data_IF_572893711867
#
_entry.id   IF_572893711867
#
_cell.length_a   1.000
_cell.length_b   1.000
_cell.length_c   1.000
_cell.angle_alpha   90.00
_cell.angle_beta   90.00
_cell.angle_gamma   90.00
#
_symmetry.space_group_name_H-M   'P 1'
#
loop_
_entity.id
_entity.type
_entity.pdbx_description
1 polymer ?
#
# COMPACT_ATOMS: atom_id res chain seq x y z
N UNK A 1 -32.27 -11.17 4.51
CA UNK A 1 -31.34 -10.00 4.42
C UNK A 1 -30.02 -10.68 4.50
N UNK A 2 -29.44 -10.16 3.00
CA UNK A 2 -28.37 -10.54 3.05
C UNK A 2 -27.41 -9.48 1.85
N UNK A 3 -26.98 -8.33 2.38
CA UNK A 3 -26.01 -7.60 1.78
C UNK A 3 -25.03 -7.07 2.39
N UNK A 4 -23.83 -6.56 2.12
CA UNK A 4 -22.40 -5.36 2.82
C UNK A 4 -21.75 -6.68 3.34
N UNK A 5 -21.43 -7.74 2.82
CA UNK A 5 -19.83 -8.12 3.36
C UNK A 5 -18.98 -8.35 1.93
N UNK A 6 -19.35 -7.97 1.11
CA UNK A 6 -18.48 -7.57 -0.50
C UNK A 6 -17.98 -6.11 -0.43
N UNK A 7 -18.15 -5.38 0.40
CA UNK A 7 -18.09 -3.80 0.06
C UNK A 7 -16.78 -3.44 0.74
N UNK A 8 -16.71 -4.27 1.68
CA UNK A 8 -15.42 -4.05 3.23
C UNK A 8 -14.14 -4.89 2.58
N UNK A 9 -14.10 -5.44 1.74
CA UNK A 9 -13.02 -6.39 1.40
C UNK A 9 -11.47 -5.14 0.80
N UNK A 10 -12.05 -4.17 1.05
CA UNK A 10 -10.92 -3.12 0.18
C UNK A 10 -10.35 -2.70 1.40
N UNK A 11 -10.66 -2.95 2.44
CA UNK A 11 -10.39 -2.39 4.31
C UNK A 11 -9.88 -3.42 5.44
N UNK A 12 -8.54 -3.18 4.98
CA UNK A 12 -7.73 -4.25 6.14
C UNK A 12 -8.22 -4.35 7.70
N UNK A 13 -8.50 -5.15 7.97
CA UNK A 13 -9.20 -5.54 9.45
C UNK A 13 -7.61 -5.56 10.74
N UNK A 14 -6.44 -5.73 10.45
CA UNK A 14 -5.02 -5.68 10.74
C UNK A 14 -4.73 -4.68 10.38
N UNK A 15 -3.25 -4.50 11.26
CA UNK A 15 -2.33 -3.36 10.94
C UNK A 15 -1.59 -3.76 11.58
N UNK A 16 -0.56 -4.81 10.42
CA UNK A 16 0.50 -4.96 11.16
C UNK A 16 2.03 -4.09 10.64
N UNK A 17 1.52 -3.05 10.04
CA UNK A 17 2.70 -2.15 10.32
C UNK A 17 2.49 -0.98 11.34
N UNK A 18 1.50 -0.99 12.13
CA UNK A 18 0.89 0.09 12.87
C UNK A 18 1.32 1.35 12.86
N UNK A 19 0.70 1.59 11.59
CA UNK A 19 0.49 3.09 10.68
C UNK A 19 -0.93 3.46 11.41
N UNK A 20 -1.79 2.88 12.31
CA UNK A 20 -2.79 3.40 12.78
C UNK A 20 -2.58 3.42 14.26
N UNK A 21 -2.29 4.87 14.93
CA UNK A 21 -2.48 4.74 16.32
C UNK A 21 -3.78 5.49 16.51
N UNK A 22 -4.59 5.09 17.65
CA UNK A 22 -6.16 5.77 18.14
C UNK A 22 -6.88 6.16 17.05
N UNK A 23 -7.26 5.32 15.87
CA UNK A 23 -7.81 5.64 15.01
C UNK A 23 -7.45 6.75 13.89
N UNK A 24 -6.18 7.17 13.87
CA UNK A 24 -5.51 7.86 13.05
C UNK A 24 -4.55 7.56 12.45
N UNK A 25 -4.30 8.10 10.57
CA UNK A 25 -3.33 7.50 9.74
C UNK A 25 -2.18 8.00 10.58
N UNK A 26 -0.95 7.57 11.10
CA UNK A 26 0.38 7.85 11.55
C UNK A 26 1.13 8.32 10.44
N UNK A 27 0.59 9.44 9.32
CA UNK A 27 1.56 9.96 8.17
C UNK A 27 2.81 9.97 7.62
N UNK A 28 3.82 10.05 9.50
CA UNK A 28 4.93 10.42 9.18
C UNK A 28 5.84 8.48 9.21
N UNK A 29 4.90 7.88 9.74
CA UNK A 29 5.18 6.47 9.81
C UNK A 29 5.26 6.34 8.19
N UNK A 30 4.54 6.23 7.65
CA UNK A 30 4.33 5.82 6.16
C UNK A 30 5.25 6.80 5.37
N UNK A 31 5.65 7.92 5.79
CA UNK A 31 6.82 8.48 4.79
C UNK A 31 7.99 7.66 5.29
N UNK A 32 8.03 7.60 6.82
CA UNK A 32 9.36 6.93 7.28
C UNK A 32 9.57 5.15 6.88
N UNK A 33 8.83 4.67 6.79
CA UNK A 33 8.79 3.83 6.11
C UNK A 33 9.09 3.40 4.66
N UNK A 34 8.49 3.81 3.99
CA UNK A 34 9.02 4.16 2.53
C UNK A 34 10.33 5.19 2.37
N UNK A 35 10.90 5.88 3.11
CA UNK A 35 11.77 6.92 3.59
C UNK A 35 11.68 7.74 1.93
N UNK A 36 10.46 8.56 2.29
CA UNK A 36 9.91 9.61 1.54
C UNK A 36 10.43 10.65 2.05
N UNK A 37 11.31 11.96 1.07
CA UNK A 37 11.61 13.15 2.15
C UNK A 37 10.16 13.98 1.88
N UNK A 38 10.47 15.19 2.18
CA UNK A 38 9.54 16.64 2.12
C UNK A 38 9.41 16.59 0.63
N UNK A 39 10.06 16.92 -0.62
CA UNK A 39 10.39 17.43 -1.90
C UNK A 39 9.74 15.90 -2.69
N UNK A 40 9.82 15.01 -2.18
CA UNK A 40 9.15 13.85 -2.44
C UNK A 40 7.21 13.99 -2.61
N UNK A 41 6.85 13.88 -1.24
CA UNK A 41 5.88 14.15 -0.88
C UNK A 41 4.85 15.24 -1.19
N UNK A 42 5.69 16.43 -1.05
CA UNK A 42 5.17 17.97 -2.16
C UNK A 42 4.63 17.18 -3.36
N UNK A 43 5.20 16.14 -4.48
CA UNK A 43 5.40 16.20 -5.73
C UNK A 43 4.43 15.12 -5.85
N UNK A 44 4.10 14.30 -4.99
CA UNK A 44 3.06 13.03 -4.85
C UNK A 44 1.67 13.65 -4.32
N UNK A 45 1.60 15.01 -3.99
CA UNK A 45 0.46 15.46 -3.77
C UNK A 45 0.18 16.69 -4.06
N UNK A 46 1.09 17.16 -5.45
CA UNK A 46 0.72 18.39 -5.74
C UNK A 46 0.65 19.63 -5.09
N UNK A 47 1.34 19.84 -3.75
CA UNK A 47 1.61 21.40 -2.91
C UNK A 47 2.91 21.59 -2.70
N UNK A 48 2.86 22.88 -2.03
CA UNK A 48 4.69 22.99 -1.68
C UNK A 48 4.99 22.30 -0.91
N UNK A 49 6.22 22.41 -1.03
CA UNK A 49 7.18 21.47 0.32
C UNK A 49 7.20 22.28 1.79
N UNK A 50 6.71 23.28 1.78
CA UNK A 50 6.01 24.25 3.01
C UNK A 50 4.96 24.17 3.65
N UNK A 51 4.34 23.51 2.70
CA UNK A 51 3.30 23.02 3.22
C UNK A 51 2.56 22.03 3.68
N UNK A 52 3.57 20.99 3.63
CA UNK A 52 3.66 19.86 4.58
C UNK A 52 3.31 19.72 5.82
N UNK A 53 2.49 19.55 6.16
CA UNK A 53 2.78 19.63 7.90
C UNK A 53 1.45 17.58 7.85
N UNK A 54 2.35 17.09 9.01
CA UNK A 54 1.58 15.78 9.88
C UNK A 54 0.45 15.82 10.89
N UNK A 55 0.51 17.11 11.11
CA UNK A 55 -0.38 17.61 12.08
C UNK A 55 -2.08 17.32 11.66
N UNK A 56 -2.52 18.26 12.56
CA UNK A 56 -4.10 18.06 12.42
C UNK A 56 -4.39 19.39 11.27
N UNK A 57 -3.82 20.05 10.44
CA UNK A 57 -3.35 20.60 9.37
C UNK A 57 -3.03 20.37 8.03
N UNK A 58 -3.03 18.88 8.10
CA UNK A 58 -2.33 18.09 6.83
C UNK A 58 -3.14 18.75 5.67
N UNK A 59 -2.90 19.34 4.41
CA UNK A 59 -3.43 19.66 3.44
C UNK A 59 -4.35 18.38 2.74
N UNK A 60 -5.41 18.55 1.89
CA UNK A 60 -6.55 16.78 2.09
C UNK A 60 -5.88 16.37 0.60
N UNK A 61 -5.22 16.84 -0.07
CA UNK A 61 -4.13 15.75 -1.15
C UNK A 61 -3.28 15.66 -0.85
N UNK A 62 -2.49 15.80 0.45
CA UNK A 62 -1.22 15.24 0.94
C UNK A 62 -2.06 13.82 1.80
N UNK A 63 -3.27 14.15 2.65
CA UNK A 63 -3.97 13.41 3.24
C UNK A 63 -3.93 11.55 2.91
N UNK A 64 -4.99 12.21 1.30
CA UNK A 64 -5.48 11.74 0.31
C UNK A 64 -4.65 10.69 -0.30
N UNK A 65 -3.28 11.10 -0.43
CA UNK A 65 -2.03 10.48 -0.94
C UNK A 65 -1.38 9.66 -0.17
N UNK A 66 -1.42 10.15 1.60
CA UNK A 66 -0.64 9.12 2.38
C UNK A 66 -1.67 7.95 2.57
N UNK A 67 -2.91 8.49 2.55
CA UNK A 67 -3.93 7.10 2.89
C UNK A 67 -3.95 6.50 2.21
N UNK A 68 -3.63 6.56 0.44
CA UNK A 68 -3.82 5.59 -0.18
C UNK A 68 -2.27 5.08 -0.23
N UNK A 69 -1.09 5.60 0.02
CA UNK A 69 -0.05 4.75 0.03
C UNK A 69 0.01 3.90 0.99
N UNK A 70 -0.70 4.34 2.20
CA UNK A 70 -0.65 3.15 3.61
C UNK A 70 -1.65 2.24 3.52
N UNK A 71 -2.56 2.41 2.88
CA UNK A 71 -3.62 0.96 2.01
C UNK A 71 -2.57 -0.09 1.40
N UNK A 72 -2.03 0.74 0.49
CA UNK A 72 -0.77 -0.03 -0.70
C UNK A 72 0.36 -0.82 0.17
N UNK A 73 0.30 -0.16 1.45
CA UNK A 73 1.45 -1.13 2.39
C UNK A 73 0.73 -2.06 3.12
N UNK A 74 -0.31 -1.85 3.90
CA UNK A 74 -1.12 -2.72 3.62
C UNK A 74 -1.48 -4.03 2.83
N UNK A 75 -1.84 -3.83 1.98
CA UNK A 75 -1.98 -4.49 1.33
C UNK A 75 -0.96 -5.95 0.75
N UNK A 76 0.44 -4.93 0.79
CA UNK A 76 1.87 -5.51 0.08
C UNK A 76 2.13 -6.63 1.25
N UNK A 77 2.17 -5.87 2.65
CA UNK A 77 2.30 -6.17 4.08
C UNK A 77 1.29 -7.63 4.29
N UNK A 78 -0.04 -7.87 4.08
CA UNK A 78 -0.80 -9.02 4.16
C UNK A 78 -0.55 -10.03 3.13
N UNK A 79 -0.17 -9.85 2.00
CA UNK A 79 0.52 -10.81 0.94
C UNK A 79 2.34 -11.18 1.36
N UNK A 80 2.95 -10.35 2.70
CA UNK A 80 4.35 -11.22 3.45
C UNK A 80 3.63 -11.59 4.49
N UNK A 81 2.72 -11.99 4.89
CA UNK A 81 2.07 -12.37 6.17
C UNK A 81 2.52 -11.53 7.73
N UNK A 82 2.39 -9.89 7.09
CA UNK A 82 2.66 -8.98 8.14
C UNK A 82 4.20 -8.54 8.00
N UNK A 83 4.84 -9.13 7.56
CA UNK A 83 6.35 -8.61 7.70
C UNK A 83 6.89 -7.54 6.74
N UNK A 84 6.85 -6.46 7.44
CA UNK A 84 7.29 -5.26 7.40
C UNK A 84 8.89 -4.91 7.09
N UNK A 85 9.61 -6.28 7.22
CA UNK A 85 10.99 -5.74 6.41
C UNK A 85 10.99 -6.36 4.66
N UNK A 86 10.07 -7.46 4.61
CA UNK A 86 10.10 -7.85 3.43
C UNK A 86 9.29 -7.05 2.21
N UNK A 87 8.06 -6.30 3.49
CA UNK A 87 7.36 -5.13 2.28
C UNK A 87 8.42 -3.99 2.25
N UNK A 88 9.07 -3.31 3.10
CA UNK A 88 9.82 -1.88 2.72
C UNK A 88 10.83 -2.30 1.83
N UNK A 89 11.50 -3.82 1.69
CA UNK A 89 11.98 -4.48 0.59
C UNK A 89 11.64 -4.67 -0.72
N UNK A 90 10.87 -4.73 -0.73
CA UNK A 90 9.62 -4.90 -2.18
C UNK A 90 9.34 -3.93 -2.46
N UNK A 91 9.21 -2.67 -2.04
CA UNK A 91 8.85 -1.31 -2.59
C UNK A 91 10.01 -0.83 -3.28
N UNK A 92 11.75 -0.95 -2.54
CA UNK A 92 12.61 -0.43 -3.23
C UNK A 92 13.28 -1.40 -4.41
N UNK A 93 12.91 -2.66 -4.31
CA UNK A 93 13.21 -3.83 -5.10
C UNK A 93 12.51 -3.44 -6.62
N UNK A 94 13.45 -3.34 -7.63
CA UNK A 94 13.18 -3.02 -9.17
C UNK A 94 12.60 -4.31 -9.60
N UNK A 95 10.86 -4.16 -10.01
CA UNK A 95 10.15 -4.93 -10.83
C UNK A 95 10.26 -5.10 -11.93
N UNK A 96 10.50 -6.12 -12.99
CA UNK A 96 10.72 -6.20 -14.55
C UNK A 96 9.07 -5.44 -14.76
N UNK A 97 7.84 -6.37 -14.26
CA UNK A 97 6.87 -6.51 -14.77
C UNK A 97 5.82 -4.91 -14.18
N UNK A 98 6.85 -3.94 -13.86
CA UNK A 98 6.16 -2.79 -13.88
C UNK A 98 7.04 -1.97 -14.65
N UNK A 99 8.03 -2.33 -15.79
CA UNK A 99 8.95 -1.90 -16.67
C UNK A 99 9.97 -1.10 -15.70
N UNK A 100 10.51 -2.26 -14.85
CA UNK A 100 12.24 -2.11 -14.37
C UNK A 100 11.94 -1.19 -13.10
N UNK A 101 11.21 -0.58 -12.72
CA UNK A 101 10.83 0.57 -11.63
C UNK A 101 10.39 0.36 -10.42
N UNK A 102 11.15 0.84 -9.39
CA UNK A 102 10.41 0.51 -8.19
C UNK A 102 8.98 1.01 -7.99
N UNK A 103 8.28 0.08 -7.06
CA UNK A 103 6.93 0.23 -6.38
C UNK A 103 7.10 1.72 -5.70
N UNK A 104 7.97 2.22 -5.15
CA UNK A 104 8.43 3.51 -4.45
C UNK A 104 8.20 4.53 -5.80
N UNK A 105 9.37 3.98 -6.75
CA UNK A 105 8.87 5.43 -7.73
C UNK A 105 7.89 5.37 -8.22
N UNK A 106 7.40 4.42 -8.72
CA UNK A 106 5.86 4.31 -9.11
C UNK A 106 4.74 5.03 -8.28
N UNK A 107 5.02 5.38 -6.95
CA UNK A 107 4.31 5.96 -6.39
C UNK A 107 4.71 7.51 -6.45
N UNK A 108 5.83 7.53 -6.86
CA UNK A 108 6.60 9.13 -6.60
C UNK A 108 6.19 9.68 -7.97
N UNK A 109 5.86 9.18 -9.12
CA UNK A 109 5.63 9.51 -10.63
C UNK A 109 4.18 9.89 -10.56
N UNK A 110 3.49 9.55 -9.48
CA UNK A 110 1.95 9.74 -9.88
C UNK A 110 1.00 8.05 -10.19
N UNK A 111 1.91 6.99 -10.79
CA UNK A 111 1.30 6.31 -10.84
C UNK A 111 0.72 4.89 -10.40
N UNK A 112 0.00 5.53 -8.87
CA UNK A 112 -0.88 4.68 -8.02
C UNK A 112 -1.94 3.72 -8.16
N UNK A 113 -2.64 4.00 -9.51
CA UNK A 113 -3.55 3.71 -10.01
C UNK A 113 -3.16 2.04 -10.34
N UNK A 114 -1.77 2.37 -11.10
CA UNK A 114 -0.97 0.87 -11.84
C UNK A 114 -0.70 -0.05 -10.84
N UNK A 115 -0.20 0.59 -9.96
CA UNK A 115 0.71 -0.64 -8.59
C UNK A 115 -1.03 -0.71 -7.96
N UNK A 116 -1.95 -0.51 -7.78
CA UNK A 116 -2.79 -0.94 -6.82
C UNK A 116 -3.54 -1.64 -7.82
N UNK A 117 -3.79 -1.50 -9.20
CA UNK A 117 -4.29 -2.55 -10.00
C UNK A 117 -3.66 -4.11 -10.16
N UNK A 118 -1.90 -3.59 -10.57
CA UNK A 118 -0.93 -4.95 -10.34
C UNK A 118 -1.06 -5.66 -9.25
N UNK A 119 -0.85 -5.07 -7.50
CA UNK A 119 -1.43 -5.17 -6.46
C UNK A 119 -2.40 -6.17 -6.86
N UNK A 120 -4.09 -5.95 -7.06
CA UNK A 120 -4.93 -7.07 -7.18
C UNK A 120 -5.02 -7.75 -8.10
N UNK A 121 -4.44 -7.45 -9.07
CA UNK A 121 -4.45 -9.08 -10.14
C UNK A 121 -3.38 -10.14 -9.58
N UNK A 122 -1.98 -9.14 -9.13
CA UNK A 122 -1.34 -10.01 -8.50
C UNK A 122 -2.45 -11.13 -7.45
N UNK A 123 -2.95 -10.36 -6.57
CA UNK A 123 -3.37 -10.83 -5.29
C UNK A 123 -4.16 -11.86 -6.02
N UNK A 124 -5.17 -11.70 -6.88
CA UNK A 124 -6.27 -12.75 -7.41
C UNK A 124 -5.35 -14.28 -8.33
N UNK A 125 -4.45 -13.55 -8.69
CA UNK A 125 -3.38 -14.48 -9.58
C UNK A 125 -3.00 -15.60 -8.58
N UNK A 126 -2.61 -15.03 -6.91
CA UNK A 126 -2.29 -16.21 -5.71
C UNK A 126 -2.82 -16.71 -5.58
N UNK A 127 -4.10 -16.37 -5.47
CA UNK A 127 -5.29 -16.61 -4.73
C UNK A 127 -5.86 -17.91 -5.53
N UNK A 128 -5.95 -17.91 -6.70
CA UNK A 128 -6.28 -18.49 -8.01
C UNK A 128 -5.29 -19.82 -7.47
N UNK A 129 -4.02 -19.61 -7.71
CA UNK A 129 -3.10 -20.82 -7.43
C UNK A 129 -3.05 -21.30 -6.07
N UNK A 130 -3.29 -20.40 -4.58
CA UNK A 130 -3.25 -21.36 -3.74
C UNK A 130 -5.03 -22.03 -3.36
N UNK A 131 -5.95 -21.56 -4.46
CA UNK A 131 -6.92 -22.78 -3.97
C UNK A 131 -6.90 -23.89 -5.58
N UNK A 132 -6.14 -24.00 -5.67
CA UNK A 132 -5.71 -25.18 -7.31
C UNK A 132 -4.91 -25.69 -6.27
N UNK A 133 -3.52 -25.09 -5.72
CA UNK A 133 -2.63 -26.14 -4.37
C UNK A 133 -3.15 -26.50 -3.79
N UNK A 134 -4.20 -26.16 -2.83
CA UNK A 134 -5.08 -26.82 -1.96
C UNK A 134 -5.99 -28.06 -2.34
N UNK A 135 -6.10 -27.74 -3.40
CA UNK A 135 -7.09 -28.94 -4.06
C UNK A 135 -6.75 -30.06 -4.23
N UNK A 136 -4.99 -30.20 -4.70
CA UNK A 136 -4.35 -31.23 -5.44
C UNK A 136 -3.73 -31.78 -4.32
N UNK A 137 -3.06 -31.43 -3.10
CA UNK A 137 -2.66 -31.59 -1.71
C UNK A 137 -3.65 -32.27 -0.63
N UNK A 138 -5.27 -32.13 -1.12
CA UNK A 138 -6.04 -32.77 -0.43
C UNK A 138 -6.85 -33.89 -0.96
N UNK A 139 -6.06 -34.46 -2.15
CA UNK A 139 -6.36 -35.43 -3.30
C UNK A 139 -5.33 -36.67 -2.94
N UNK A 140 -4.17 -36.67 -2.11
CA UNK A 140 -3.38 -37.12 -2.03
C UNK A 140 -2.83 -38.03 -0.70
#
# INVERSE_FOLDING_TARGET
MGASQSLFSTVHQNDPLNFRVDNATNYQAVSDFLKFDKAELAKIAGVRETSIRFDNKIPADLRERLDQIANICSLVAEYFDGDSYKTALWFKTPNPMLGDVTPRDMIRLGRYKRLLKFINESRSAYASQTAETKAENANA
#
